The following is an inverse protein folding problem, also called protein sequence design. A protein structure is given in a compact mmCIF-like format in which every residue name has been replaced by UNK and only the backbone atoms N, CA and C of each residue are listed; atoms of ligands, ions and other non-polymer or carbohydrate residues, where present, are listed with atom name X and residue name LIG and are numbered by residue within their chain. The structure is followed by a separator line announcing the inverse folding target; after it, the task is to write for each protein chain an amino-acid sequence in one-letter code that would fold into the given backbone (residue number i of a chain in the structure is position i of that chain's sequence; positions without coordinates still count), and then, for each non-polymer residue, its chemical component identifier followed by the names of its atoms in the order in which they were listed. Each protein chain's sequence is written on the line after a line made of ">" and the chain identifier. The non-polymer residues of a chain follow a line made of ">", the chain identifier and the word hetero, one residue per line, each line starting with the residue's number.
data_IF_925276661646
#
_entry.id   IF_925276661646
#
_cell.length_a   1.000
_cell.length_b   1.000
_cell.length_c   1.000
_cell.angle_alpha   90.00
_cell.angle_beta   90.00
_cell.angle_gamma   90.00
#
_symmetry.space_group_name_H-M   'P 1'
#
loop_
_entity.id
_entity.type
_entity.pdbx_description
1 polymer ?
#
# COMPACT_ATOMS: atom_id res chain seq x y z
N UNK A 1 22.59 7.51 49.65
CA UNK A 1 22.91 8.28 48.28
C UNK A 1 22.75 7.26 47.24
N UNK A 2 23.57 5.81 47.59
CA UNK A 2 23.89 4.99 46.44
C UNK A 2 22.48 3.90 45.79
N UNK A 3 21.45 4.14 46.58
CA UNK A 3 20.29 3.68 45.88
C UNK A 3 19.26 4.50 45.39
N UNK A 4 19.60 5.48 45.06
CA UNK A 4 18.91 6.36 44.33
C UNK A 4 19.54 6.80 42.93
N UNK A 5 20.68 6.93 43.13
CA UNK A 5 21.64 6.24 41.94
C UNK A 5 21.44 5.35 41.23
N UNK A 6 21.15 3.91 41.36
CA UNK A 6 21.08 2.86 41.03
C UNK A 6 19.64 3.03 40.11
N UNK A 7 18.35 3.40 40.73
CA UNK A 7 16.71 3.86 40.07
C UNK A 7 17.12 4.74 38.92
N UNK A 8 18.06 6.04 39.18
CA UNK A 8 18.28 6.64 37.92
C UNK A 8 18.98 6.24 36.94
N UNK A 9 19.96 5.16 36.94
CA UNK A 9 20.90 4.05 36.26
C UNK A 9 20.01 3.61 35.27
N UNK A 10 19.33 3.11 35.98
CA UNK A 10 18.17 1.83 35.46
C UNK A 10 17.05 2.45 34.58
N UNK A 11 16.72 3.48 34.87
CA UNK A 11 15.65 4.54 33.80
C UNK A 11 16.65 5.14 32.84
N UNK A 12 18.02 5.49 32.66
CA UNK A 12 18.79 5.88 31.70
C UNK A 12 19.06 4.30 30.85
N UNK A 13 19.02 3.06 31.36
CA UNK A 13 19.63 2.01 30.76
C UNK A 13 18.25 1.69 29.71
N UNK A 14 17.32 2.07 30.19
CA UNK A 14 16.09 1.71 29.45
C UNK A 14 15.79 2.88 28.47
N UNK A 15 15.67 3.76 28.81
CA UNK A 15 16.10 4.87 27.42
C UNK A 15 16.67 4.94 26.33
N UNK A 16 17.62 4.41 26.70
CA UNK A 16 18.84 3.77 25.97
C UNK A 16 18.75 2.97 24.86
N UNK A 17 18.43 2.00 25.21
CA UNK A 17 17.98 0.69 24.48
C UNK A 17 16.52 0.45 23.70
N UNK A 18 15.48 1.34 24.22
CA UNK A 18 14.58 1.85 23.75
C UNK A 18 14.65 2.95 22.13
N UNK A 19 15.85 3.79 22.72
CA UNK A 19 16.36 4.81 21.93
C UNK A 19 17.19 4.47 20.99
N UNK A 20 17.56 3.17 21.19
CA UNK A 20 18.85 2.82 20.38
C UNK A 20 18.25 1.14 19.03
N UNK A 21 17.20 0.98 19.90
CA UNK A 21 16.07 0.16 19.27
C UNK A 21 15.05 0.98 18.25
N UNK A 22 14.65 2.09 18.36
CA UNK A 22 14.20 2.67 17.53
C UNK A 22 15.08 3.57 16.64
N UNK A 23 16.16 4.11 16.92
CA UNK A 23 17.63 4.92 15.94
C UNK A 23 17.73 3.03 14.69
N UNK A 24 18.08 2.03 15.28
CA UNK A 24 18.73 0.88 14.85
C UNK A 24 17.11 0.54 13.98
N UNK A 25 16.04 0.74 14.10
CA UNK A 25 14.69 0.51 13.19
C UNK A 25 14.40 1.02 11.82
N UNK A 26 15.34 2.49 12.22
CA UNK A 26 15.46 2.87 10.54
C UNK A 26 16.43 2.45 9.84
N UNK A 27 17.00 1.10 10.12
CA UNK A 27 17.21 0.28 8.90
C UNK A 27 16.33 0.23 8.15
N UNK A 28 16.17 0.64 6.89
CA UNK A 28 15.36 0.48 5.41
C UNK A 28 14.14 -0.11 5.26
N UNK A 29 13.30 0.63 6.61
CA UNK A 29 11.78 0.51 6.40
C UNK A 29 11.81 0.37 4.54
N UNK A 30 11.69 -0.71 3.69
CA UNK A 30 11.52 -1.20 2.74
C UNK A 30 10.35 -1.88 2.65
N UNK A 31 9.42 -0.56 3.01
CA UNK A 31 7.72 -1.04 2.26
C UNK A 31 8.06 -1.41 0.85
N UNK A 32 7.62 -2.58 1.08
CA UNK A 32 7.38 -3.70 -0.14
C UNK A 32 6.86 -3.13 -1.05
N UNK A 33 7.11 -2.59 -1.94
CA UNK A 33 6.33 -1.82 -3.44
C UNK A 33 4.47 -2.09 -2.88
N UNK A 34 4.41 -3.55 -2.63
CA UNK A 34 3.01 -4.17 -2.08
C UNK A 34 2.28 -3.17 -1.29
N UNK A 35 2.89 -2.39 -0.02
CA UNK A 35 2.53 -1.81 1.26
C UNK A 35 2.32 -0.30 0.62
N UNK A 36 3.03 -0.10 -0.29
CA UNK A 36 2.51 1.58 -0.73
C UNK A 36 2.09 1.50 -1.82
N UNK A 37 2.02 0.54 -2.32
CA UNK A 37 0.18 0.42 -3.63
C UNK A 37 -0.86 -0.24 -2.55
N UNK A 38 -1.14 -0.62 -1.56
CA UNK A 38 -2.15 -0.58 -0.94
C UNK A 38 -2.05 1.15 0.11
N UNK A 39 -1.14 1.83 -0.08
CA UNK A 39 -1.72 3.13 0.35
C UNK A 39 -2.21 4.02 -0.44
N UNK A 40 -1.64 3.78 -1.58
CA UNK A 40 -1.88 4.90 -3.04
C UNK A 40 -3.05 4.29 -3.32
N UNK A 41 -3.68 3.22 -3.51
CA UNK A 41 -5.04 2.42 -3.38
C UNK A 41 -6.18 3.04 -2.48
N UNK A 42 -5.80 3.16 -1.08
CA UNK A 42 -6.76 4.08 -0.02
C UNK A 42 -6.85 5.41 -0.36
N UNK A 43 -5.32 5.95 -0.85
CA UNK A 43 -5.49 7.63 -0.91
C UNK A 43 -6.09 7.92 -1.78
N UNK A 44 -6.32 7.35 -3.35
CA UNK A 44 -7.06 7.10 -4.63
C UNK A 44 -8.40 7.03 -4.27
N UNK A 45 -9.02 6.67 -2.98
CA UNK A 45 -10.47 6.62 -2.83
C UNK A 45 -11.32 8.64 -2.61
N UNK A 46 -10.37 8.95 -2.72
CA UNK A 46 -10.73 10.62 -2.54
C UNK A 46 -10.69 11.92 -4.27
N UNK A 47 -10.78 10.96 -4.91
CA UNK A 47 -11.18 11.40 -6.33
C UNK A 47 -12.50 11.18 -6.51
N UNK A 48 -13.44 11.62 -5.89
CA UNK A 48 -14.92 11.53 -6.57
C UNK A 48 -15.16 12.33 -7.79
N UNK A 49 -15.11 11.56 -8.62
CA UNK A 49 -15.79 11.23 -9.90
C UNK A 49 -16.25 10.33 -10.50
N UNK A 50 -17.23 10.17 -10.13
CA UNK A 50 -18.64 9.82 -11.11
C UNK A 50 -19.08 10.54 -11.74
N UNK A 51 -19.37 9.71 -13.11
CA UNK A 51 -20.07 9.93 -13.96
C UNK A 51 -20.18 8.96 -15.38
N UNK A 52 -21.51 8.51 -15.32
CA UNK A 52 -21.45 8.01 -16.61
C UNK A 52 -21.43 8.74 -17.67
N UNK A 53 -20.73 8.08 -19.07
CA UNK A 53 -20.95 9.00 -20.46
C UNK A 53 -19.93 9.29 -21.27
N UNK A 54 -19.20 8.42 -22.21
CA UNK A 54 -17.99 8.67 -23.02
C UNK A 54 -16.86 8.55 -22.63
N UNK A 55 -16.22 8.82 -21.30
CA UNK A 55 -14.93 8.83 -20.65
C UNK A 55 -14.26 7.97 -20.90
N UNK A 56 -12.63 8.39 -20.91
CA UNK A 56 -11.52 7.56 -21.58
C UNK A 56 -11.02 7.27 -20.12
N UNK A 57 -11.52 5.53 -19.95
CA UNK A 57 -11.32 4.89 -18.63
C UNK A 57 -9.44 4.62 -18.89
N UNK A 58 -8.60 4.72 -17.68
CA UNK A 58 -7.38 4.40 -17.65
C UNK A 58 -7.68 2.55 -17.51
N UNK A 59 -6.86 1.57 -18.20
CA UNK A 59 -6.98 0.39 -18.47
C UNK A 59 -5.78 -0.20 -18.44
N UNK A 60 -5.61 -1.64 -18.30
CA UNK A 60 -4.51 -2.51 -18.24
C UNK A 60 -4.53 -3.30 -19.68
N UNK A 61 -3.45 -3.71 -20.27
CA UNK A 61 -3.03 -4.32 -21.30
C UNK A 61 -2.55 -5.83 -21.36
N UNK A 62 -1.84 -6.02 -20.08
CA UNK A 62 -1.65 -7.37 -19.46
C UNK A 62 -2.33 -7.60 -18.20
N UNK A 63 -2.74 -8.54 -18.19
CA UNK A 63 -3.69 -8.77 -16.73
C UNK A 63 -4.07 -10.33 -16.96
N UNK A 64 -4.87 -10.78 -15.13
CA UNK A 64 -4.75 -11.81 -15.05
C UNK A 64 -6.23 -11.67 -14.20
N UNK A 65 -7.59 -12.43 -14.61
CA UNK A 65 -8.12 -12.31 -13.71
C UNK A 65 -8.20 -13.38 -12.46
N UNK A 66 -9.12 -12.78 -11.27
CA UNK A 66 -8.82 -13.25 -10.11
C UNK A 66 -10.10 -14.66 -9.86
N UNK A 67 -9.82 -15.44 -9.14
CA UNK A 67 -10.66 -16.52 -9.49
C UNK A 67 -11.67 -15.69 -8.42
N UNK A 68 -12.90 -16.42 -7.81
CA UNK A 68 -14.09 -16.12 -7.45
C UNK A 68 -13.84 -15.76 -5.63
N UNK A 69 -12.13 -16.63 -5.13
CA UNK A 69 -12.21 -16.76 -4.08
C UNK A 69 -11.80 -15.63 -3.23
N UNK A 70 -11.55 -15.77 -1.61
CA UNK A 70 -11.22 -14.41 -1.10
C UNK A 70 -9.45 -14.00 -1.11
N UNK A 71 -9.06 -14.58 -2.31
CA UNK A 71 -7.69 -13.89 -2.55
C UNK A 71 -7.56 -12.75 -3.07
N UNK A 72 -6.16 -11.94 -2.56
CA UNK A 72 -6.03 -10.47 -2.50
C UNK A 72 -6.23 -10.61 -3.83
N UNK A 73 -7.25 -9.61 -4.43
CA UNK A 73 -7.22 -8.77 -5.81
C UNK A 73 -7.30 -7.48 -5.76
N UNK A 74 -6.73 -6.92 -7.03
CA UNK A 74 -6.70 -5.49 -7.31
C UNK A 74 -8.36 -5.28 -8.22
N UNK A 75 -9.12 -4.30 -8.36
CA UNK A 75 -10.36 -3.63 -8.91
C UNK A 75 -9.62 -3.01 -10.10
N UNK A 76 -9.74 -3.35 -11.76
CA UNK A 76 -8.72 -2.60 -12.46
C UNK A 76 -10.25 -3.21 -13.58
N UNK A 77 -10.03 -1.85 -14.68
CA UNK A 77 -10.32 -1.64 -15.82
C UNK A 77 -9.60 -2.60 -16.85
N UNK A 78 -9.77 -2.99 -17.80
CA UNK A 78 -9.05 -4.11 -19.43
C UNK A 78 -8.68 -3.59 -20.25
N UNK A 79 -7.86 -3.06 -20.72
CA UNK A 79 -8.22 -2.60 -22.27
C UNK A 79 -9.03 -3.11 -23.50
N UNK A 80 -8.87 -4.63 -23.45
CA UNK A 80 -9.40 -5.12 -24.28
C UNK A 80 -11.21 -5.17 -24.48
N UNK A 81 -11.93 -5.37 -23.31
CA UNK A 81 -13.17 -5.33 -23.11
C UNK A 81 -13.53 -3.46 -22.74
N UNK A 82 -12.89 -2.94 -22.10
CA UNK A 82 -12.96 -1.96 -21.50
C UNK A 82 -13.30 -2.07 -20.44
N UNK A 83 -13.74 -2.88 -19.50
CA UNK A 83 -15.05 -3.21 -18.12
C UNK A 83 -14.06 -3.22 -17.13
N UNK A 84 -14.62 -3.35 -15.73
CA UNK A 84 -13.98 -3.88 -14.64
C UNK A 84 -14.28 -5.28 -14.04
N UNK A 85 -12.83 -5.66 -13.87
CA UNK A 85 -12.84 -7.10 -12.89
C UNK A 85 -11.59 -6.48 -11.78
N UNK A 86 -12.14 -7.96 -10.45
CA UNK A 86 -11.08 -8.19 -9.97
C UNK A 86 -9.69 -8.93 -10.87
N UNK A 87 -8.75 -8.62 -10.55
CA UNK A 87 -7.33 -8.91 -11.11
C UNK A 87 -6.39 -9.10 -10.26
N UNK A 88 -5.78 -10.66 -10.54
CA UNK A 88 -4.68 -10.64 -9.65
C UNK A 88 -3.05 -10.13 -10.25
N UNK A 89 -3.16 -9.94 -11.12
CA UNK A 89 -2.02 -9.05 -11.92
C UNK A 89 -2.37 -8.10 -12.58
N UNK A 90 -1.74 -7.15 -12.60
CA UNK A 90 -2.12 -5.66 -14.03
C UNK A 90 -0.51 -4.91 -13.98
N UNK A 91 -0.50 -5.20 -15.67
CA UNK A 91 1.03 -4.47 -16.03
C UNK A 91 0.03 -3.48 -17.58
N UNK A 92 0.71 -2.55 -17.82
CA UNK A 92 1.23 -1.77 -18.55
C UNK A 92 -0.15 -1.01 -19.06
N UNK A 93 0.06 -0.17 -18.53
CA UNK A 93 -1.02 1.16 -18.31
C UNK A 93 -1.69 1.95 -19.59
N UNK A 94 -2.47 1.81 -20.29
CA UNK A 94 -3.19 2.68 -21.34
C UNK A 94 -4.58 3.11 -20.97
N UNK A 95 -5.48 4.00 -22.34
CA UNK A 95 -6.47 4.34 -21.91
C UNK A 95 -7.45 3.59 -23.30
N UNK A 96 -8.67 3.39 -22.40
CA UNK A 96 -10.09 2.77 -23.52
C UNK A 96 -10.83 3.28 -23.14
N UNK A 97 -11.59 3.96 -24.33
CA UNK A 97 -13.19 4.67 -24.58
C UNK A 97 -14.25 3.66 -24.54
N UNK A 98 -15.40 3.85 -23.39
CA UNK A 98 -16.49 2.86 -23.60
C UNK A 98 -17.82 3.56 -24.04
#
# INVERSE_FOLDING_TARGET
>A
MKKKLFGIMLVLAVILFAGYTVYNSHGDIKLSDVTLANLEALADENDDNSEAGGASHSCYKKWRKAPEDDGFALWGWICQECELYWLLEAKYTSTCNK
#
